data_IF_296605042056
#
_entry.id   IF_296605042056
#
_cell.length_a   1.000
_cell.length_b   1.000
_cell.length_c   1.000
_cell.angle_alpha   90.00
_cell.angle_beta   90.00
_cell.angle_gamma   90.00
#
_symmetry.space_group_name_H-M   'P 1'
#
loop_
_entity.id
_entity.type
_entity.pdbx_description
1 polymer ?
#
# COMPACT_ATOMS: atom_id res chain seq x y z
N UNK A 1 20.75 -29.80 -3.13
CA UNK A 1 19.89 -28.89 -2.66
C UNK A 1 18.39 -30.36 -2.91
N UNK A 2 17.61 -30.65 -2.09
CA UNK A 2 17.37 -31.67 -1.78
C UNK A 2 15.36 -31.50 -2.17
N UNK A 3 14.89 -32.46 -2.57
CA UNK A 3 13.85 -32.33 -2.60
C UNK A 3 12.74 -31.09 -1.26
N UNK A 4 13.16 -31.90 -0.32
CA UNK A 4 12.60 -31.34 1.31
C UNK A 4 12.85 -30.09 1.55
N UNK A 5 14.49 -29.33 0.72
CA UNK A 5 14.76 -28.12 1.14
C UNK A 5 14.14 -27.20 -0.47
N UNK A 6 13.44 -27.91 -1.27
CA UNK A 6 12.90 -27.20 -2.31
C UNK A 6 11.61 -26.63 -1.81
N UNK A 7 10.61 -28.13 -1.42
CA UNK A 7 9.22 -27.39 -0.47
C UNK A 7 9.62 -26.55 0.72
N UNK A 8 10.24 -27.04 1.19
CA UNK A 8 10.36 -25.58 2.37
C UNK A 8 10.42 -24.30 1.86
N UNK A 9 11.76 -24.12 0.87
CA UNK A 9 12.03 -22.93 0.67
C UNK A 9 10.72 -22.72 -0.06
N UNK A 10 9.73 -23.36 -1.07
CA UNK A 10 8.61 -22.80 -1.37
C UNK A 10 7.57 -22.36 -0.60
N UNK A 11 7.02 -23.27 0.19
CA UNK A 11 6.68 -22.87 1.39
C UNK A 11 6.57 -21.50 1.87
N UNK A 12 8.28 -21.14 2.77
CA UNK A 12 8.92 -20.38 2.92
C UNK A 12 8.90 -19.09 1.85
N UNK A 13 8.85 -19.11 0.68
CA UNK A 13 8.62 -18.06 -0.34
C UNK A 13 6.88 -17.76 -0.49
N UNK A 14 5.61 -18.18 -0.14
CA UNK A 14 4.75 -18.37 -0.19
C UNK A 14 4.02 -17.42 0.75
N UNK A 15 4.46 -18.12 2.29
CA UNK A 15 4.03 -17.61 3.81
C UNK A 15 4.78 -16.29 3.99
N UNK A 16 5.59 -15.83 3.40
CA UNK A 16 6.47 -14.54 3.34
C UNK A 16 6.00 -13.54 2.63
N UNK A 17 5.31 -13.64 1.34
CA UNK A 17 4.68 -13.36 0.10
C UNK A 17 3.63 -12.72 0.89
N UNK A 18 2.61 -13.50 1.90
CA UNK A 18 1.55 -13.44 2.51
C UNK A 18 1.61 -12.43 3.30
N UNK A 19 2.62 -12.71 4.35
CA UNK A 19 2.85 -11.93 5.03
C UNK A 19 3.55 -10.34 5.42
N UNK A 20 4.28 -10.53 4.23
CA UNK A 20 4.87 -8.99 3.51
C UNK A 20 3.75 -8.39 2.44
N UNK A 21 2.97 -9.05 2.25
CA UNK A 21 1.80 -8.19 1.52
C UNK A 21 0.79 -7.55 2.73
N UNK A 22 0.49 -8.31 3.92
CA UNK A 22 0.04 -7.67 4.96
C UNK A 22 0.66 -6.60 5.55
N UNK A 23 1.69 -6.62 5.69
CA UNK A 23 2.75 -5.71 5.97
C UNK A 23 3.19 -4.09 5.51
N UNK A 24 3.40 -4.57 4.24
CA UNK A 24 2.89 -3.17 2.99
C UNK A 24 1.72 -2.45 3.28
N UNK A 25 0.58 -3.24 3.49
CA UNK A 25 -0.58 -2.78 3.47
C UNK A 25 -1.03 -1.75 4.74
N UNK A 26 -0.44 -2.42 5.61
CA UNK A 26 -0.36 -1.79 7.18
C UNK A 26 0.83 -1.02 7.48
N UNK A 27 1.84 -0.28 6.42
CA UNK A 27 2.59 0.37 6.52
C UNK A 27 2.31 1.83 5.67
N UNK A 28 1.20 1.44 4.50
CA UNK A 28 0.92 2.78 4.35
C UNK A 28 -0.37 2.97 5.29
N UNK A 29 -1.26 2.35 5.60
CA UNK A 29 -2.13 2.31 6.94
C UNK A 29 -1.28 3.22 8.04
N UNK A 30 -0.26 2.76 8.47
CA UNK A 30 0.13 3.63 9.43
C UNK A 30 0.65 4.79 9.60
N UNK A 31 1.43 5.19 8.28
CA UNK A 31 1.59 6.54 8.02
C UNK A 31 0.21 7.72 8.02
N UNK A 32 -0.65 6.86 7.02
CA UNK A 32 -1.92 8.15 6.64
C UNK A 32 -2.51 8.26 8.33
N UNK A 33 -2.95 7.67 8.99
CA UNK A 33 -3.23 7.42 10.58
C UNK A 33 -2.11 8.18 11.40
N UNK A 34 -1.25 8.38 11.14
CA UNK A 34 0.55 9.27 11.77
C UNK A 34 0.09 10.46 11.15
N UNK A 35 -0.41 10.94 9.93
CA UNK A 35 -0.54 11.73 9.60
C UNK A 35 -2.05 12.63 9.97
N UNK A 36 -2.52 11.76 10.64
CA UNK A 36 -4.41 12.51 10.76
C UNK A 36 -5.08 11.89 9.60
N UNK A 37 -4.90 11.28 9.00
CA UNK A 37 -5.74 10.51 7.55
C UNK A 37 -6.88 9.38 7.90
N UNK A 38 -7.60 9.31 7.84
CA UNK A 38 -8.72 7.94 8.21
C UNK A 38 -8.68 6.76 6.79
N UNK A 39 -8.46 5.75 6.88
CA UNK A 39 -8.41 4.67 6.05
C UNK A 39 -8.95 3.53 6.66
N UNK A 40 -9.44 2.82 5.18
CA UNK A 40 -10.23 1.62 5.25
C UNK A 40 -9.29 0.51 4.80
N UNK A 41 -9.52 -0.47 5.89
CA UNK A 41 -8.38 -2.00 5.55
C UNK A 41 -9.38 -2.84 4.87
N UNK A 42 -9.63 -2.86 3.83
CA UNK A 42 -10.65 -3.99 3.38
C UNK A 42 -9.63 -5.77 3.21
N UNK A 43 -9.90 -6.59 3.99
CA UNK A 43 -9.48 -7.34 3.93
C UNK A 43 -10.15 -8.72 2.97
N UNK A 44 -9.01 -9.27 2.10
CA UNK A 44 -9.85 -10.23 0.96
C UNK A 44 -10.72 -9.12 0.21
N UNK A 45 -10.48 -8.47 -0.50
CA UNK A 45 -11.23 -7.40 -1.18
C UNK A 45 -12.18 -8.07 -2.69
N UNK A 46 -13.55 -8.65 -2.05
CA UNK A 46 -14.74 -9.08 -2.54
C UNK A 46 -14.14 -9.45 -4.51
N UNK A 47 -14.63 -10.85 -4.62
CA UNK A 47 -13.87 -11.31 -6.02
C UNK A 47 -15.38 -11.06 -7.47
N UNK A 48 -15.81 -10.47 -7.48
CA UNK A 48 -17.18 -10.29 -7.79
C UNK A 48 -17.13 -9.81 -9.21
N UNK A 49 -16.02 -8.92 -9.75
CA UNK A 49 -16.03 -8.44 -11.70
C UNK A 49 -15.08 -9.34 -12.22
N UNK A 50 -16.05 -10.14 -12.78
CA UNK A 50 -15.67 -11.19 -14.28
C UNK A 50 -14.61 -10.62 -14.94
N UNK A 51 -13.57 -10.51 -14.62
CA UNK A 51 -11.93 -10.34 -15.12
C UNK A 51 -10.97 -10.80 -14.16
N UNK A 52 -10.10 -11.37 -15.23
CA UNK A 52 -9.09 -12.42 -14.49
C UNK A 52 -8.01 -11.38 -13.92
N UNK A 53 -8.22 -10.79 -12.84
CA UNK A 53 -7.55 -9.89 -11.93
C UNK A 53 -6.66 -11.29 -11.18
N UNK A 54 -5.09 -10.51 -10.92
CA UNK A 54 -4.62 -11.59 -9.78
C UNK A 54 -5.35 -11.81 -8.84
N UNK A 55 -5.34 -13.34 -8.21
CA UNK A 55 -5.82 -13.70 -6.54
C UNK A 55 -5.36 -12.82 -5.65
N UNK A 56 -4.36 -11.43 -5.77
CA UNK A 56 -3.55 -11.63 -5.39
C UNK A 56 -3.37 -10.42 -3.84
N UNK A 57 -4.66 -9.40 -3.71
CA UNK A 57 -4.83 -9.01 -2.60
C UNK A 57 -5.49 -9.18 -1.31
N UNK A 58 -4.25 -9.56 -0.39
CA UNK A 58 -4.69 -9.98 0.95
C UNK A 58 -5.27 -9.04 1.63
N UNK A 59 -5.11 -8.02 1.33
CA UNK A 59 -5.44 -6.56 1.75
C UNK A 59 -5.30 -5.53 0.88
N UNK A 60 -6.13 -4.73 0.81
CA UNK A 60 -6.12 -2.85 0.54
C UNK A 60 -6.40 -1.77 1.73
N UNK A 61 -5.65 -1.20 1.38
CA UNK A 61 -5.96 0.48 1.56
C UNK A 61 -6.35 1.28 1.06
N UNK A 62 -7.50 1.75 1.73
CA UNK A 62 -8.19 3.46 0.72
C UNK A 62 -8.11 3.96 1.65
N UNK A 63 -7.73 5.38 1.64
CA UNK A 63 -7.56 6.37 2.34
C UNK A 63 -9.28 7.31 2.30
N UNK A 64 -9.72 7.73 3.32
CA UNK A 64 -10.43 8.92 2.66
C UNK A 64 -9.97 10.37 2.29
N UNK A 65 -10.19 10.89 1.40
CA UNK A 65 -9.53 12.20 0.72
C UNK A 65 -10.78 13.06 1.40
N UNK A 66 -10.57 14.15 1.70
CA UNK A 66 -11.26 15.38 2.09
C UNK A 66 -10.61 16.76 1.74
N UNK A 67 -11.11 18.15 2.13
CA UNK A 67 -10.67 19.05 1.68
C UNK A 67 -8.77 19.83 2.40
N UNK A 68 -9.02 19.04 3.45
CA UNK A 68 -7.87 19.12 4.40
C UNK A 68 -6.68 17.99 4.19
N UNK A 69 -6.68 17.51 2.93
CA UNK A 69 -6.09 16.25 2.18
C UNK A 69 -4.46 16.62 2.31
N UNK A 70 -3.42 16.54 2.63
CA UNK A 70 -2.22 16.77 2.31
C UNK A 70 -1.41 15.86 1.31
N UNK A 71 -0.92 16.58 0.14
CA UNK A 71 -0.39 15.54 -0.68
C UNK A 71 0.66 15.04 -0.15
N UNK A 72 1.49 15.72 0.61
CA UNK A 72 2.65 15.40 1.26
C UNK A 72 2.63 13.63 2.21
N UNK A 73 1.56 14.10 2.86
CA UNK A 73 1.07 12.69 3.40
C UNK A 73 0.79 11.19 2.53
N UNK A 74 0.04 11.60 1.55
CA UNK A 74 -0.03 10.68 1.00
C UNK A 74 1.34 10.14 -0.51
N UNK A 75 2.17 10.93 -0.64
CA UNK A 75 3.64 10.55 -0.89
C UNK A 75 4.15 10.00 0.35
N UNK A 76 4.02 10.36 1.49
CA UNK A 76 4.64 9.48 2.20
C UNK A 76 4.22 8.24 2.67
N UNK A 77 3.08 8.34 2.83
CA UNK A 77 2.32 7.07 2.68
C UNK A 77 2.72 5.72 1.51
N UNK A 78 2.77 6.65 0.58
CA UNK A 78 2.58 5.59 -0.85
C UNK A 78 4.20 4.98 -0.49
N UNK A 79 5.52 5.81 0.21
CA UNK A 79 6.25 5.63 0.00
C UNK A 79 7.13 4.48 1.31
N UNK A 80 5.96 4.73 2.45
CA UNK A 80 5.82 3.70 3.50
C UNK A 80 6.43 2.13 3.78
N UNK A 81 5.84 1.40 2.72
CA UNK A 81 6.54 -0.27 2.47
C UNK A 81 8.17 -0.35 2.13
N UNK A 82 9.04 0.82 1.55
CA UNK A 82 10.22 0.21 1.47
C UNK A 82 11.21 0.67 2.96
N UNK A 83 10.41 0.88 3.64
CA UNK A 83 10.59 0.24 5.43
C UNK A 83 10.96 -1.02 5.50
N UNK A 84 10.65 -2.00 5.28
CA UNK A 84 9.89 -3.16 5.17
C UNK A 84 11.75 -3.83 4.41
N UNK A 85 11.91 -3.10 3.83
CA UNK A 85 13.21 -3.50 2.73
C UNK A 85 14.58 -2.63 4.09
N UNK A 86 14.88 -2.40 4.99
CA UNK A 86 15.73 -2.13 6.08
C UNK A 86 16.51 -3.27 6.49
N UNK A 87 16.45 -3.85 6.84
CA UNK A 87 17.24 -5.42 7.09
C UNK A 87 17.67 -5.31 6.15
N UNK A 88 17.71 -5.45 5.01
CA UNK A 88 18.52 -5.79 3.66
C UNK A 88 19.39 -4.79 3.33
N UNK A 89 19.08 -3.38 3.94
CA UNK A 89 19.73 -2.19 3.40
C UNK A 89 21.18 -2.45 4.45
N UNK A 90 20.59 -2.59 5.53
CA UNK A 90 21.42 -2.17 6.41
C UNK A 90 23.02 -3.85 6.45
N UNK A 91 22.37 -5.20 5.66
CA UNK A 91 23.01 -5.83 5.83
C UNK A 91 24.18 -5.60 4.20
N UNK A 92 23.61 -4.87 3.22
CA UNK A 92 24.44 -4.52 2.25
C UNK A 92 25.32 -3.48 2.77
N UNK A 93 25.13 -2.64 3.83
CA UNK A 93 26.14 -1.32 4.01
C UNK A 93 26.83 -2.29 5.34
N UNK A 94 26.96 -3.24 5.98
CA UNK A 94 27.62 -4.44 6.26
C UNK A 94 27.36 -4.31 7.95
N UNK A 95 26.28 -3.45 8.26
CA UNK A 95 26.01 -3.43 9.57
C UNK A 95 25.23 -4.43 10.26
N UNK A 96 24.41 -5.06 9.70
CA UNK A 96 24.30 -6.72 9.90
C UNK A 96 25.04 -7.92 9.22
N UNK A 97 25.06 -9.16 9.54
CA UNK A 97 25.40 -9.96 8.67
C UNK A 97 24.53 -10.38 7.20
N UNK A 98 25.57 -10.66 6.04
CA UNK A 98 24.48 -11.01 5.17
C UNK A 98 23.75 -12.35 5.38
N UNK A 99 22.81 -12.14 5.16
CA UNK A 99 21.59 -13.32 5.45
C UNK A 99 21.96 -14.55 4.10
N UNK A 100 22.18 -13.89 2.65
CA UNK A 100 22.45 -14.80 1.97
C UNK A 100 23.40 -15.90 1.87
N UNK A 101 24.61 -15.27 2.60
CA UNK A 101 26.32 -16.20 2.80
C UNK A 101 25.91 -17.44 3.43
N UNK A 102 24.75 -17.41 4.48
CA UNK A 102 24.57 -18.92 5.39
C UNK A 102 23.41 -18.88 6.00
N UNK A 103 22.68 -17.74 5.51
CA UNK A 103 21.01 -18.42 5.62
C UNK A 103 20.84 -19.87 5.25
N UNK A 104 19.59 -20.78 5.64
CA UNK A 104 19.16 -22.10 4.85
C UNK A 104 18.49 -21.64 3.90
N UNK A 105 18.53 -22.33 2.94
CA UNK A 105 17.48 -21.68 1.67
C UNK A 105 16.06 -21.77 1.64
N UNK A 106 15.12 -22.14 2.71
CA UNK A 106 14.09 -21.69 3.14
C UNK A 106 14.52 -19.81 3.69
N UNK A 107 15.26 -19.89 4.35
CA UNK A 107 15.27 -18.31 4.65
C UNK A 107 15.19 -17.29 3.87
N UNK A 108 16.14 -17.52 2.67
CA UNK A 108 16.61 -17.16 1.73
C UNK A 108 15.56 -16.94 0.52
N UNK A 109 14.93 -17.91 0.71
CA UNK A 109 13.22 -17.60 -0.49
C UNK A 109 12.55 -16.74 0.53
N UNK A 110 12.51 -16.97 1.92
CA UNK A 110 11.46 -16.00 2.42
C UNK A 110 11.65 -14.42 2.14
N UNK A 111 13.41 -14.40 2.63
CA UNK A 111 13.72 -13.00 2.39
C UNK A 111 13.25 -12.55 0.86
N UNK A 112 13.45 -13.09 -0.35
CA UNK A 112 13.14 -12.73 -1.38
C UNK A 112 11.64 -12.37 -1.85
N UNK A 113 10.42 -12.80 -1.16
CA UNK A 113 9.61 -12.93 -0.68
C UNK A 113 9.28 -11.92 -0.42
N UNK A 114 9.44 -11.23 0.93
CA UNK A 114 9.25 -10.37 1.77
C UNK A 114 10.13 -9.11 1.13
N UNK A 115 11.33 -9.01 0.34
CA UNK A 115 11.63 -8.08 -0.45
C UNK A 115 10.99 -7.67 -1.17
N UNK A 116 10.56 -8.68 -1.95
CA UNK A 116 9.11 -8.36 -3.54
C UNK A 116 8.17 -7.49 -2.93
N UNK A 117 7.68 -7.85 -1.70
CA UNK A 117 6.81 -6.88 -1.04
C UNK A 117 7.03 -5.20 -0.70
N UNK A 118 7.98 -5.60 -0.01
CA UNK A 118 8.99 -4.11 0.28
C UNK A 118 8.72 -3.28 -0.72
N UNK A 119 8.79 -3.56 -2.26
CA UNK A 119 8.54 -2.71 -3.29
C UNK A 119 7.06 -2.05 -3.77
N UNK A 120 7.37 -0.76 -4.08
CA UNK A 120 6.09 0.16 -4.15
C UNK A 120 5.51 0.14 -5.29
N UNK A 121 4.06 -0.28 -5.55
CA UNK A 121 3.41 -0.91 -6.36
C UNK A 121 3.82 0.56 -7.75
N UNK A 122 3.49 -0.02 -8.85
CA UNK A 122 3.34 1.42 -9.95
C UNK A 122 2.15 2.18 -9.54
N UNK A 123 0.97 1.98 -8.96
CA UNK A 123 -0.16 3.06 -8.74
C UNK A 123 0.46 3.62 -7.18
N UNK A 124 1.49 3.39 -6.30
CA UNK A 124 1.94 4.05 -5.00
C UNK A 124 2.69 4.98 -5.63
N UNK A 125 3.55 4.57 -6.55
CA UNK A 125 4.72 5.40 -7.45
C UNK A 125 3.99 6.18 -8.25
N UNK A 126 2.89 5.82 -8.59
CA UNK A 126 1.95 7.49 -9.36
C UNK A 126 1.31 8.44 -7.94
N UNK A 127 1.18 7.55 -7.16
CA UNK A 127 0.87 8.67 -6.15
C UNK A 127 1.67 9.59 -5.34
N UNK A 128 2.97 9.01 -5.43
CA UNK A 128 4.14 9.49 -5.16
C UNK A 128 4.33 11.06 -5.91
N UNK A 129 4.07 10.97 -6.97
CA UNK A 129 4.67 11.90 -8.30
C UNK A 129 3.23 12.60 -8.81
N UNK A 130 2.12 12.60 -8.13
CA UNK A 130 0.89 12.99 -8.71
C UNK A 130 0.01 13.00 -7.34
N UNK A 131 0.29 13.00 -6.12
CA UNK A 131 -0.65 13.00 -5.38
C UNK A 131 -1.59 14.08 -5.55
N UNK A 132 -1.41 15.19 -5.63
CA UNK A 132 -2.09 16.50 -5.73
C UNK A 132 -3.31 16.29 -6.57
N UNK A 133 -2.71 15.52 -7.88
CA UNK A 133 -3.81 15.47 -9.05
C UNK A 133 -5.18 14.16 -8.39
N UNK A 134 -4.58 13.10 -7.67
CA UNK A 134 -5.23 12.22 -7.35
C UNK A 134 -6.32 12.79 -6.00
N UNK A 135 -6.03 13.71 -5.24
CA UNK A 135 -6.83 14.57 -4.25
C UNK A 135 -7.85 15.17 -5.05
N UNK A 136 -7.38 16.07 -6.07
CA UNK A 136 -8.18 16.84 -6.41
C UNK A 136 -9.45 16.28 -7.30
N UNK A 137 -9.03 15.02 -7.59
CA UNK A 137 -10.20 14.12 -8.15
C UNK A 137 -10.92 13.55 -7.51
N UNK A 138 -10.43 13.57 -6.15
CA UNK A 138 -10.59 12.38 -4.99
C UNK A 138 -12.06 13.27 -4.13
N UNK A 139 -11.69 14.45 -4.08
CA UNK A 139 -12.28 15.83 -3.66
C UNK A 139 -13.37 16.01 -4.59
N UNK A 140 -15.16 15.99 -4.30
CA UNK A 140 -16.10 16.42 -5.31
C UNK A 140 -15.85 17.96 -5.55
N UNK A 141 -16.49 18.66 -6.40
CA UNK A 141 -16.46 19.55 -6.40
C UNK A 141 -17.53 20.46 -5.84
N UNK A 142 -17.34 21.31 -4.73
CA UNK A 142 -18.28 21.57 -3.63
C UNK A 142 -18.91 22.92 -4.41
N UNK A 143 -18.22 23.18 -5.60
CA UNK A 143 -18.53 24.19 -6.56
C UNK A 143 -19.95 23.83 -7.53
N UNK A 144 -20.87 24.05 -6.88
CA UNK A 144 -21.96 24.64 -7.61
C UNK A 144 -23.86 24.23 -6.61
N UNK A 145 -23.92 25.01 -6.04
CA UNK A 145 -25.71 25.69 -6.05
C UNK A 145 -25.53 26.74 -5.39
N UNK A 146 -24.77 27.44 -5.66
CA UNK A 146 -25.46 29.04 -4.72
C UNK A 146 -26.78 28.85 -5.44
N UNK A 147 -27.25 30.02 -4.06
CA UNK A 147 -28.99 30.27 -3.36
C UNK A 147 -29.85 30.43 -4.88
N UNK A 148 -30.86 29.81 -4.64
CA UNK A 148 -32.37 29.94 -5.16
C UNK A 148 -32.92 30.44 -3.83
N UNK A 149 -32.59 31.75 -3.47
CA UNK A 149 -33.07 32.72 -2.53
C UNK A 149 -33.80 33.49 -3.26
N UNK A 150 -35.11 33.67 -4.08
CA UNK A 150 -35.73 34.05 -4.90
C UNK A 150 -36.63 34.11 -6.06
N UNK A 151 -37.68 33.31 -5.46
CA UNK A 151 -38.86 33.49 -6.16
C UNK A 151 -40.01 34.49 -5.17
N UNK A 152 -39.77 35.41 -5.44
CA UNK A 152 -41.04 36.40 -5.35
C UNK A 152 -42.71 36.17 -4.15
N UNK A 153 -42.81 36.87 -3.27
CA UNK A 153 -43.56 37.27 -2.98
C UNK A 153 -43.88 38.30 -4.15
N UNK A 154 -44.79 38.12 -4.54
CA UNK A 154 -45.98 39.42 -4.99
C UNK A 154 -46.46 38.24 -6.76
N UNK A 155 -47.99 38.49 -6.24
CA UNK A 155 -49.33 38.52 -6.97
C UNK A 155 -50.24 37.46 -6.76
N UNK A 156 -51.36 38.50 -6.04
CA UNK A 156 -53.01 38.13 -5.88
C UNK A 156 -53.04 36.70 -4.86
#
# INVERSE_FOLDING_TARGET
MTPVELVGAALALCASVAAGTVAHEVSHALVLRASGHSCVIRWRPDRDDGRLRPRSALASVTPRVGSTSSPTAFRLAALAPLVLALPLALALLGVVPDPFQHAPVPVQAALVGWLGCALPSPQDFAVVWYADRAIAQATPDDDERPGSTGDLAESA
#
